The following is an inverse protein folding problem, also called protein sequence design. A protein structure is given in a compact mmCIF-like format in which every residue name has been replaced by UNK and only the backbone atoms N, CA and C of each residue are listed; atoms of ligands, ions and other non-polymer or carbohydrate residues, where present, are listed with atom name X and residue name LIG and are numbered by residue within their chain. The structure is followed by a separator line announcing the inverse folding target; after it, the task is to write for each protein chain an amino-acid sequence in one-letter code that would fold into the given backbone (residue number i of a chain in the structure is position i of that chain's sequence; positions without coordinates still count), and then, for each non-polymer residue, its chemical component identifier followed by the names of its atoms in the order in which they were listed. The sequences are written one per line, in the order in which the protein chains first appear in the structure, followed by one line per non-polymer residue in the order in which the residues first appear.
data_IF_804141041339
#
_entry.id   IF_804141041339
#
_cell.length_a   1.000
_cell.length_b   1.000
_cell.length_c   1.000
_cell.angle_alpha   90.00
_cell.angle_beta   90.00
_cell.angle_gamma   90.00
#
_symmetry.space_group_name_H-M   'P 1'
#
loop_
_entity.id
_entity.type
_entity.pdbx_description
1 polymer ?
#
# COMPACT_ATOMS: atom_id res chain seq x y z
N UNK A 1 6.38 -17.03 -1.09
CA UNK A 1 6.55 -15.42 -1.76
C UNK A 1 5.24 -14.42 -1.76
N UNK A 2 6.08 -13.30 -1.31
CA UNK A 2 4.49 -12.62 -1.25
C UNK A 2 4.80 -11.56 -2.57
N UNK A 3 3.28 -11.15 -2.95
CA UNK A 3 2.85 -11.23 -4.09
C UNK A 3 2.20 -9.63 -4.00
N UNK A 4 2.64 -7.99 -4.24
CA UNK A 4 1.35 -7.45 -4.40
C UNK A 4 0.71 -7.11 -5.38
N UNK A 5 -0.51 -6.78 -5.48
CA UNK A 5 -1.52 -6.41 -6.88
C UNK A 5 -1.77 -5.21 -5.90
N UNK A 6 -1.11 -4.07 -6.58
CA UNK A 6 -1.72 -2.89 -7.22
C UNK A 6 -1.84 -1.87 -8.30
N UNK A 7 -3.03 -1.00 -7.92
CA UNK A 7 -3.59 -0.30 -9.59
C UNK A 7 -3.77 0.96 -9.43
N UNK A 8 -4.00 1.53 -10.49
CA UNK A 8 -4.28 3.05 -10.72
C UNK A 8 -5.76 3.74 -10.52
N UNK A 9 -6.04 3.72 -9.02
CA UNK A 9 -6.95 4.03 -8.62
C UNK A 9 -8.36 3.14 -9.40
N UNK A 10 -9.29 3.21 -9.94
CA UNK A 10 -10.39 2.15 -10.30
C UNK A 10 -9.99 1.19 -11.29
N UNK A 11 -8.64 0.79 -11.43
CA UNK A 11 -8.26 0.01 -12.42
C UNK A 11 -8.71 -1.61 -12.27
N UNK A 12 -9.21 -1.64 -11.62
CA UNK A 12 -9.75 -3.33 -11.92
C UNK A 12 -8.85 -4.10 -11.12
N UNK A 13 -7.61 -3.58 -9.75
CA UNK A 13 -7.02 -4.57 -9.35
C UNK A 13 -7.99 -5.58 -9.22
N UNK A 14 -9.09 -5.24 -8.31
CA UNK A 14 -9.85 -6.18 -7.41
C UNK A 14 -10.21 -7.18 -8.27
N UNK A 15 -10.42 -7.20 -9.71
CA UNK A 15 -10.66 -8.47 -10.68
C UNK A 15 -9.76 -9.46 -10.72
N UNK A 16 -8.54 -8.85 -10.80
CA UNK A 16 -6.97 -9.38 -10.52
C UNK A 16 -6.98 -10.34 -9.42
N UNK A 17 -7.54 -9.74 -8.23
CA UNK A 17 -7.44 -10.76 -6.64
C UNK A 17 -7.97 -11.39 -6.61
N UNK A 18 -9.31 -11.38 -7.75
CA UNK A 18 -10.25 -12.23 -7.51
C UNK A 18 -10.22 -13.63 -8.81
N UNK A 19 -9.01 -13.53 -9.52
CA UNK A 19 -8.80 -14.37 -10.17
C UNK A 19 -7.75 -14.89 -9.70
N UNK A 20 -6.87 -14.19 -8.58
CA UNK A 20 -5.55 -14.93 -7.82
C UNK A 20 -5.93 -15.90 -7.06
N UNK A 21 -7.45 -15.36 -6.53
CA UNK A 21 -7.93 -16.51 -5.01
C UNK A 21 -8.30 -18.07 -6.08
N UNK A 22 -8.02 -18.18 -7.19
CA UNK A 22 -8.27 -19.17 -7.92
C UNK A 22 -7.27 -19.86 -8.32
N UNK A 23 -5.69 -19.36 -8.07
CA UNK A 23 -4.64 -19.82 -7.55
C UNK A 23 -4.72 -21.27 -6.91
N UNK A 24 -3.15 -22.32 -6.88
CA UNK A 24 -3.55 -23.00 -5.91
C UNK A 24 -2.14 -23.00 -4.75
N UNK A 25 -2.17 -23.27 -3.51
CA UNK A 25 -1.32 -22.86 -2.58
C UNK A 25 -1.15 -21.06 -2.68
N UNK A 26 -2.14 -20.52 -2.51
CA UNK A 26 -2.37 -18.87 -2.59
C UNK A 26 -3.59 -18.39 -1.67
N UNK A 27 -2.85 -17.85 -0.85
CA UNK A 27 -3.65 -17.15 0.22
C UNK A 27 -3.61 -15.14 -0.61
N UNK A 28 -5.26 -14.92 -0.41
CA UNK A 28 -5.81 -14.07 -0.76
C UNK A 28 -6.14 -13.10 -0.15
N UNK A 29 -5.41 -11.66 0.45
CA UNK A 29 -6.47 -10.96 1.32
C UNK A 29 -7.52 -10.70 1.18
N UNK A 30 -8.49 -10.01 2.00
CA UNK A 30 -9.68 -9.26 1.88
C UNK A 30 -9.62 -8.03 1.13
N UNK A 31 -10.94 -8.10 0.02
CA UNK A 31 -10.87 -7.15 -0.81
C UNK A 31 -10.70 -5.62 -0.36
N UNK A 32 -11.67 -5.75 0.69
CA UNK A 32 -11.68 -4.39 1.61
C UNK A 32 -10.78 -4.16 2.13
N UNK A 33 -9.40 -4.63 2.08
CA UNK A 33 -7.97 -4.62 3.02
C UNK A 33 -7.05 -4.21 2.51
N UNK A 34 -6.11 -3.01 2.28
CA UNK A 34 -5.01 -2.14 1.88
C UNK A 34 -3.89 -2.50 2.83
N UNK A 35 -2.62 -2.58 2.07
CA UNK A 35 -1.52 -3.28 3.65
C UNK A 35 -0.91 -1.81 3.58
N UNK A 36 -0.94 -1.03 4.32
CA UNK A 36 -0.40 0.26 4.50
C UNK A 36 0.95 0.52 5.37
N UNK A 37 1.06 -0.84 6.28
CA UNK A 37 2.06 -0.67 6.64
C UNK A 37 3.72 -0.04 6.01
N UNK A 38 3.82 -0.62 4.61
CA UNK A 38 4.71 -0.20 4.04
C UNK A 38 4.95 1.22 3.46
N UNK A 39 3.93 1.59 3.12
CA UNK A 39 3.53 2.96 2.00
C UNK A 39 2.82 4.18 2.98
N UNK A 40 2.10 4.03 3.85
CA UNK A 40 1.45 5.04 4.79
C UNK A 40 2.83 6.05 5.36
N UNK A 41 2.72 6.90 5.43
CA UNK A 41 3.09 8.13 6.41
C UNK A 41 3.85 7.70 7.29
N UNK A 42 4.88 7.77 7.71
CA UNK A 42 5.35 7.11 8.97
C UNK A 42 5.60 5.67 9.10
N UNK A 43 5.35 5.22 7.56
CA UNK A 43 5.32 3.52 7.44
C UNK A 43 7.27 2.98 7.12
N UNK A 44 7.50 2.05 6.89
CA UNK A 44 8.67 1.40 6.83
C UNK A 44 9.35 2.14 5.49
N UNK A 45 8.82 2.67 4.85
CA UNK A 45 9.33 3.86 3.74
C UNK A 45 9.94 4.58 3.96
N UNK A 46 9.64 5.44 5.11
CA UNK A 46 10.03 6.62 5.66
C UNK A 46 10.67 6.43 6.45
N UNK A 47 10.85 5.28 7.50
CA UNK A 47 11.81 4.71 8.49
C UNK A 47 12.85 4.75 7.63
N UNK A 48 12.95 3.89 6.74
CA UNK A 48 14.28 3.39 6.05
C UNK A 48 14.90 4.57 5.34
N UNK A 49 13.86 5.25 4.77
CA UNK A 49 14.92 7.15 4.79
C UNK A 49 15.64 7.58 4.77
N UNK A 50 14.65 7.60 6.31
CA UNK A 50 15.10 8.48 7.68
C UNK A 50 16.54 7.62 8.16
N UNK A 51 16.59 6.48 8.26
CA UNK A 51 17.62 5.94 9.50
C UNK A 51 18.68 6.02 8.04
N UNK A 52 18.33 5.64 6.69
CA UNK A 52 19.56 5.12 5.89
C UNK A 52 20.13 6.06 5.37
N UNK A 53 19.29 6.94 4.26
CA UNK A 53 19.74 7.97 3.26
C UNK A 53 19.90 9.27 3.84
N UNK A 54 19.17 9.14 5.30
CA UNK A 54 19.58 10.81 6.08
C UNK A 54 19.54 10.66 7.35
N UNK A 55 20.50 9.94 7.64
CA UNK A 55 20.82 9.76 9.25
C UNK A 55 20.92 11.24 10.07
N UNK A 56 20.56 11.13 11.46
CA UNK A 56 20.62 12.44 12.14
C UNK A 56 19.99 11.73 13.09
N UNK A 57 20.38 11.78 14.38
CA UNK A 57 19.89 11.30 15.75
C UNK A 57 18.55 11.66 15.97
N UNK A 58 18.25 12.97 15.28
CA UNK A 58 17.06 13.78 15.81
C UNK A 58 16.19 13.15 14.92
N UNK A 59 16.15 13.28 14.24
CA UNK A 59 15.17 12.42 12.85
C UNK A 59 15.05 10.72 13.20
N UNK A 60 16.10 10.34 13.31
CA UNK A 60 16.00 8.96 13.94
C UNK A 60 15.39 8.23 14.98
N UNK A 61 15.60 9.14 15.99
CA UNK A 61 14.31 8.99 17.05
C UNK A 61 13.08 9.48 16.90
N UNK A 62 12.66 10.04 16.13
CA UNK A 62 11.38 11.06 15.63
C UNK A 62 11.02 10.36 14.91
N UNK A 63 11.80 9.56 13.79
CA UNK A 63 10.75 8.16 12.97
C UNK A 63 10.48 6.86 13.60
N UNK A 64 11.06 6.53 14.40
CA UNK A 64 11.32 5.32 14.99
C UNK A 64 10.00 5.50 16.12
N UNK A 65 9.21 6.65 16.85
CA UNK A 65 8.58 7.18 17.34
C UNK A 65 7.43 7.04 16.49
N UNK A 66 7.31 7.58 15.69
CA UNK A 66 6.37 7.77 14.78
C UNK A 66 5.93 6.75 14.02
N UNK A 67 6.90 5.54 13.79
CA UNK A 67 6.46 4.21 13.39
C UNK A 67 5.88 3.36 14.19
N UNK A 68 6.40 4.00 15.64
CA UNK A 68 5.79 2.81 16.60
C UNK A 68 4.18 2.93 17.10
N UNK A 69 4.18 4.72 16.15
CA UNK A 69 2.47 5.10 16.60
C UNK A 69 1.95 4.65 15.51
N UNK A 70 2.36 4.87 14.54
CA UNK A 70 1.51 4.03 13.41
C UNK A 70 0.98 2.72 13.49
N UNK A 71 1.81 1.86 13.93
CA UNK A 71 1.99 0.68 13.99
C UNK A 71 0.72 0.00 15.22
N UNK A 72 0.82 1.07 15.76
CA UNK A 72 -0.43 0.88 17.25
C UNK A 72 -1.40 1.41 16.61
N UNK A 73 -1.71 2.37 15.65
CA UNK A 73 -3.07 2.50 15.18
C UNK A 73 -3.26 1.33 13.81
N UNK A 74 -2.25 1.25 13.60
CA UNK A 74 -2.67 -0.41 12.69
C UNK A 74 -3.03 -1.47 13.53
N UNK A 75 -2.67 -1.84 14.25
CA UNK A 75 -2.85 -2.86 15.37
C UNK A 75 -4.67 -2.56 15.81
N UNK A 76 -4.92 -1.63 15.88
CA UNK A 76 -5.77 -1.09 16.98
C UNK A 76 -7.42 -1.20 16.22
N UNK A 77 -8.32 -1.75 16.72
CA UNK A 77 -9.61 -1.90 15.85
C UNK A 77 -10.31 -1.36 15.60
N UNK A 78 -11.35 -0.74 14.49
CA UNK A 78 -11.37 0.37 13.76
C UNK A 78 -12.90 1.19 15.25
N UNK A 79 -12.86 2.21 14.85
CA UNK A 79 -13.58 2.93 16.10
C UNK A 79 -15.18 2.31 15.75
N UNK A 80 -15.37 2.25 17.31
CA UNK A 80 -16.64 1.35 17.94
C UNK A 80 -17.41 2.67 18.90
N UNK A 81 -18.95 2.94 18.27
CA UNK A 81 -19.58 3.55 19.26
C UNK A 81 -19.92 2.98 20.47
N UNK A 82 -19.44 1.72 20.84
CA UNK A 82 -19.75 0.67 22.22
C UNK A 82 -18.30 0.77 22.44
N UNK A 83 -17.23 1.38 22.19
CA UNK A 83 -15.84 1.53 22.87
C UNK A 83 -15.82 2.90 22.89
N UNK A 84 -16.19 3.91 23.59
CA UNK A 84 -15.64 5.21 23.77
C UNK A 84 -14.69 5.82 23.87
N UNK A 85 -13.08 4.83 24.26
CA UNK A 85 -12.10 5.17 23.96
C UNK A 85 -11.89 5.24 22.68
N UNK A 86 -11.97 4.65 21.86
CA UNK A 86 -11.83 4.26 20.32
C UNK A 86 -12.37 5.65 19.48
N UNK A 87 -12.81 6.38 20.14
CA UNK A 87 -13.62 7.47 19.62
C UNK A 87 -12.33 8.55 19.58
N UNK A 88 -11.78 8.51 20.53
CA UNK A 88 -10.60 9.83 20.67
C UNK A 88 -9.34 9.04 19.81
N UNK A 89 -9.47 8.66 19.13
CA UNK A 89 -8.35 8.00 18.27
C UNK A 89 -8.75 7.79 16.79
N UNK A 90 -7.19 7.51 16.24
CA UNK A 90 -7.70 7.46 14.58
C UNK A 90 -8.27 5.93 14.35
N UNK A 91 -8.84 5.94 13.04
CA UNK A 91 -9.88 4.75 12.90
C UNK A 91 -8.27 3.23 12.80
N UNK A 92 -8.72 2.06 13.48
CA UNK A 92 -7.42 1.55 13.60
C UNK A 92 -7.93 0.75 12.34
N UNK A 93 -6.92 -0.12 11.86
CA UNK A 93 -6.90 -1.05 10.62
C UNK A 93 -7.52 -2.42 11.05
N UNK A 94 -7.18 -2.65 11.93
CA UNK A 94 -7.36 -4.35 13.03
C UNK A 94 -6.03 -5.53 12.54
N UNK A 95 -4.80 -4.65 12.24
CA UNK A 95 -3.87 -5.23 11.86
C UNK A 95 -3.68 -6.55 12.90
N UNK A 96 -4.09 -6.38 14.38
CA UNK A 96 -3.94 -7.71 15.47
C UNK A 96 -4.65 -8.94 14.86
N UNK A 97 -6.11 -8.39 14.06
CA UNK A 97 -6.85 -9.43 14.18
C UNK A 97 -6.75 -9.76 12.44
N UNK A 98 -6.33 -9.49 12.09
CA UNK A 98 -5.43 -10.07 10.37
C UNK A 98 -4.72 -10.43 10.44
N UNK A 99 -3.44 -10.30 11.30
CA UNK A 99 -2.16 -10.58 11.35
C UNK A 99 -2.05 -10.89 13.49
N UNK A 100 -2.22 -11.90 13.64
CA UNK A 100 -2.07 -12.21 14.98
C UNK A 100 -0.81 -12.01 15.82
N UNK A 101 0.35 -12.26 14.86
CA UNK A 101 1.55 -11.69 15.34
C UNK A 101 2.18 -10.34 15.02
N UNK A 102 0.95 -9.41 14.37
CA UNK A 102 1.53 -8.09 14.55
C UNK A 102 2.84 -7.28 15.16
N UNK A 103 2.23 -7.04 16.07
CA UNK A 103 2.82 -7.07 17.80
C UNK A 103 3.78 -7.26 17.91
N UNK A 104 3.62 -8.48 18.38
CA UNK A 104 5.26 -9.19 18.63
C UNK A 104 6.33 -9.12 17.43
N UNK A 105 6.15 -8.60 16.04
CA UNK A 105 6.84 -9.05 14.94
C UNK A 105 7.27 -7.42 14.44
N UNK A 106 6.59 -6.95 15.44
CA UNK A 106 7.01 -4.95 15.31
C UNK A 106 7.82 -4.77 16.65
N UNK A 107 7.57 -5.37 18.04
CA UNK A 107 8.52 -5.41 19.19
C UNK A 107 9.48 -5.63 18.29
N UNK A 108 10.40 -6.62 17.77
CA UNK A 108 11.11 -7.61 17.53
C UNK A 108 11.91 -6.44 16.34
N UNK A 109 11.14 -6.36 15.49
CA UNK A 109 11.56 -5.29 14.30
C UNK A 109 12.37 -3.98 15.28
N UNK A 110 11.79 -3.37 16.35
CA UNK A 110 12.28 -1.99 16.52
C UNK A 110 13.64 -2.36 17.47
N UNK A 111 13.58 -3.62 18.02
CA UNK A 111 14.40 -4.22 18.97
C UNK A 111 15.71 -4.51 17.95
N UNK A 112 15.49 -4.83 17.03
CA UNK A 112 16.99 -5.31 16.08
C UNK A 112 17.12 -3.78 15.08
N UNK A 113 16.50 -2.92 15.23
CA UNK A 113 16.92 -1.79 14.22
C UNK A 113 17.45 -0.78 14.76
N UNK A 114 17.37 -0.59 16.78
CA UNK A 114 17.39 0.55 17.49
C UNK A 114 17.73 -0.13 18.34
N UNK A 115 18.39 1.05 19.60
CA UNK A 115 19.23 0.46 20.92
C UNK A 115 18.06 1.65 21.24
N UNK A 116 17.80 1.80 22.89
CA UNK A 116 17.47 2.73 23.51
C UNK A 116 18.38 3.22 24.48
N UNK A 117 18.62 4.97 24.56
CA UNK A 117 19.50 5.43 25.84
C UNK A 117 18.88 6.16 26.72
N UNK A 118 19.10 6.39 28.05
CA UNK A 118 18.11 8.13 28.35
C UNK A 118 19.11 8.82 28.53
N UNK A 119 18.84 10.31 28.03
CA UNK A 119 20.11 11.52 27.64
C UNK A 119 18.40 12.78 27.92
N UNK A 120 19.30 13.92 28.41
CA UNK A 120 18.63 14.91 28.08
C UNK A 120 18.05 15.10 26.51
N UNK A 121 17.17 15.06 26.24
CA UNK A 121 16.46 15.18 24.97
C UNK A 121 14.64 15.57 24.84
N UNK A 122 14.92 17.04 24.36
CA UNK A 122 13.99 18.05 24.33
C UNK A 122 13.24 17.49 22.97
N UNK A 123 13.63 16.90 21.79
CA UNK A 123 12.83 17.09 21.04
C UNK A 123 11.76 16.42 20.50
N UNK A 124 11.25 15.27 21.18
CA UNK A 124 10.11 14.85 21.33
C UNK A 124 9.31 16.05 21.57
N UNK A 125 9.67 16.97 22.68
CA UNK A 125 8.53 17.73 22.82
C UNK A 125 8.18 18.97 21.81
N UNK A 126 8.84 19.56 20.73
CA UNK A 126 8.98 20.21 19.68
C UNK A 126 7.67 19.69 18.69
N UNK A 127 7.12 18.41 19.23
CA UNK A 127 6.93 17.96 18.15
C UNK A 127 4.74 17.64 18.25
N UNK A 128 4.88 17.95 20.03
CA UNK A 128 3.98 17.80 20.79
C UNK A 128 2.74 19.07 20.16
N UNK A 129 1.29 18.61 20.89
CA UNK A 129 0.26 19.16 20.40
C UNK A 129 0.25 20.47 21.83
N UNK A 130 -0.46 22.06 21.41
CA UNK A 130 0.03 22.80 22.09
C UNK A 130 -0.19 22.49 23.65
N UNK A 131 -1.28 21.75 24.03
CA UNK A 131 -1.79 21.40 25.07
C UNK A 131 -0.89 20.45 26.58
N UNK A 132 -0.28 19.92 25.70
CA UNK A 132 1.03 18.34 25.93
C UNK A 132 2.52 19.48 26.54
N UNK A 133 2.65 20.68 25.40
CA UNK A 133 3.40 21.58 25.27
C UNK A 133 3.72 22.47 26.76
N UNK A 134 2.09 23.13 26.94
CA UNK A 134 1.93 23.63 27.86
C UNK A 134 2.48 22.77 29.19
N UNK A 135 2.21 22.01 29.63
CA UNK A 135 2.13 21.11 30.70
C UNK A 135 3.40 20.78 30.69
N UNK A 136 4.54 20.42 29.74
CA UNK A 136 5.71 20.39 29.75
C UNK A 136 6.63 21.53 29.87
N UNK A 137 6.05 22.66 29.76
CA UNK A 137 6.45 24.23 29.73
C UNK A 137 6.22 24.16 31.56
N UNK A 138 5.56 23.38 32.48
CA UNK A 138 4.82 23.83 33.39
C UNK A 138 5.78 23.18 34.51
N UNK A 139 5.92 21.88 33.78
CA UNK A 139 6.52 20.83 34.20
C UNK A 139 8.24 21.04 34.67
N UNK A 140 9.20 21.16 33.39
CA UNK A 140 10.38 22.00 32.81
C UNK A 140 10.35 23.53 33.94
N UNK A 141 9.47 24.32 34.57
CA UNK A 141 9.41 25.64 35.04
C UNK A 141 9.51 24.77 36.60
N UNK A 142 9.44 24.04 36.90
CA UNK A 142 9.58 23.41 38.49
C UNK A 142 10.31 22.11 38.36
N UNK A 143 11.57 21.88 37.19
CA UNK A 143 12.56 20.48 37.43
C UNK A 143 13.46 21.19 36.51
N UNK A 144 14.51 20.53 36.87
CA UNK A 144 15.70 20.40 36.31
C UNK A 144 15.42 19.56 34.88
N UNK A 145 15.79 20.00 33.71
CA UNK A 145 16.27 19.30 32.94
C UNK A 145 16.08 17.61 32.92
N UNK A 146 15.15 17.40 32.26
CA UNK A 146 14.20 15.88 32.23
C UNK A 146 15.01 15.14 31.04
N UNK A 147 15.05 13.97 31.52
CA UNK A 147 16.43 12.29 30.91
C UNK A 147 15.05 11.93 30.15
N UNK A 148 14.75 11.75 28.73
CA UNK A 148 13.96 11.28 28.38
C UNK A 148 14.44 10.18 27.31
N UNK A 149 13.95 8.92 27.65
CA UNK A 149 14.23 7.72 26.57
C UNK A 149 14.35 8.27 25.16
N UNK A 150 15.34 7.94 24.53
CA UNK A 150 16.09 8.25 23.24
C UNK A 150 16.02 6.63 22.28
N UNK A 151 15.36 6.99 20.93
CA UNK A 151 15.91 5.82 20.40
C UNK A 151 17.11 6.01 19.44
N UNK A 152 18.35 5.28 19.46
CA UNK A 152 19.52 5.47 18.70
C UNK A 152 19.77 4.40 17.55
N UNK A 153 19.84 4.34 16.31
CA UNK A 153 20.03 4.19 15.14
C UNK A 153 20.97 4.38 14.46
N UNK A 154 21.95 3.49 13.77
CA UNK A 154 22.96 3.76 13.45
C UNK A 154 23.85 2.45 12.28
N UNK A 155 22.44 2.02 11.38
CA UNK A 155 22.67 0.89 10.75
C UNK A 155 22.27 0.73 9.57
N UNK A 156 23.11 0.21 8.77
CA UNK A 156 23.31 0.48 7.23
C UNK A 156 21.99 0.14 6.73
N UNK A 157 21.98 0.02 5.05
CA UNK A 157 20.84 -0.41 4.21
C UNK A 157 20.81 -2.15 4.51
N UNK A 158 21.52 -2.52 4.78
CA UNK A 158 21.65 -4.42 4.43
C UNK A 158 20.92 -4.49 5.64
N UNK A 159 21.46 -4.55 6.59
CA UNK A 159 20.87 -4.42 8.40
C UNK A 159 19.46 -3.74 8.13
N UNK A 160 19.09 -3.20 7.75
CA UNK A 160 17.85 -2.46 7.91
C UNK A 160 16.68 -3.52 6.79
N UNK A 161 17.15 -3.33 5.56
CA UNK A 161 16.66 -4.18 5.07
C UNK A 161 16.17 -5.76 5.34
N UNK A 162 17.30 -6.35 5.76
CA UNK A 162 16.91 -7.72 6.34
C UNK A 162 16.35 -7.76 7.40
N UNK A 163 16.34 -6.64 8.49
CA UNK A 163 15.40 -6.80 9.25
C UNK A 163 13.95 -6.34 8.81
N UNK A 164 13.77 -5.43 7.78
CA UNK A 164 12.24 -5.36 7.10
C UNK A 164 11.61 -6.14 7.22
N UNK A 165 12.40 -7.27 5.97
CA UNK A 165 12.02 -8.49 5.17
C UNK A 165 11.62 -9.51 6.53
N UNK A 166 12.74 -10.05 7.46
CA UNK A 166 11.88 -10.96 8.37
C UNK A 166 10.95 -10.11 9.10
N UNK A 167 10.76 -8.85 8.74
CA UNK A 167 9.24 -8.51 10.11
C UNK A 167 8.36 -8.54 9.35
N UNK A 168 8.30 -8.41 7.30
CA UNK A 168 7.21 -8.20 6.89
C UNK A 168 6.99 -10.19 6.68
N UNK A 169 8.00 -10.74 6.56
CA UNK A 169 7.75 -11.99 6.59
C UNK A 169 6.93 -12.77 7.77
N UNK A 170 7.25 -12.21 8.94
CA UNK A 170 6.87 -12.79 10.09
C UNK A 170 5.43 -12.39 10.20
N UNK A 171 5.18 -10.88 9.75
CA UNK A 171 3.62 -10.45 9.56
C UNK A 171 2.62 -11.41 8.58
N UNK A 172 3.66 -11.25 7.62
CA UNK A 172 2.65 -11.96 6.80
C UNK A 172 2.49 -13.10 6.07
N UNK A 173 3.64 -14.00 6.66
CA UNK A 173 3.26 -15.53 6.69
C UNK A 173 3.46 -16.07 7.83
N UNK A 174 3.54 -15.18 9.01
CA UNK A 174 3.35 -16.38 10.03
C UNK A 174 2.42 -17.18 10.93
N UNK A 175 1.39 -16.51 10.40
CA UNK A 175 -0.19 -17.31 10.66
C UNK A 175 -0.59 -18.15 9.18
N UNK A 176 0.69 -18.25 8.31
CA UNK A 176 -0.28 -18.80 7.02
C UNK A 176 -0.11 -20.56 7.23
N UNK A 177 -1.18 -21.35 6.10
CA UNK A 177 -0.84 -22.81 6.61
C UNK A 177 0.39 -23.00 5.82
N UNK A 178 0.90 -24.22 6.09
CA UNK A 178 1.98 -24.91 5.86
C UNK A 178 2.22 -25.03 4.18
N UNK A 179 1.03 -25.21 3.76
CA UNK A 179 1.06 -25.83 2.04
C UNK A 179 0.57 -24.41 1.49
N UNK A 180 0.51 -23.26 1.80
CA UNK A 180 1.03 -21.67 0.87
C UNK A 180 2.45 -21.39 0.31
N UNK A 181 1.83 -21.21 -0.88
CA UNK A 181 3.05 -20.85 -1.38
C UNK A 181 3.59 -19.09 -1.95
N UNK A 182 2.27 -18.61 -1.38
CA UNK A 182 2.41 -16.50 -1.47
C UNK A 182 1.27 -16.69 -1.12
N UNK A 183 1.66 -15.31 -0.83
CA UNK A 183 -0.01 -14.27 -0.11
C UNK A 183 -0.35 -13.18 -1.25
N UNK A 184 -1.01 -12.96 -1.60
CA UNK A 184 -1.37 -11.51 -1.87
C UNK A 184 -1.65 -10.48 -1.21
N UNK A 185 -1.43 -9.64 -1.21
CA UNK A 185 -1.68 -8.67 -0.87
C UNK A 185 -2.44 -7.22 -1.94
N UNK A 186 -3.01 -6.02 -1.16
CA UNK A 186 -3.55 -4.91 -1.72
C UNK A 186 -2.67 -3.69 -1.44
N UNK A 187 -2.22 -3.34 -2.59
CA UNK A 187 -1.53 -1.87 -2.27
C UNK A 187 -0.64 -1.83 -1.36
N UNK A 188 0.36 -2.61 -0.97
CA UNK A 188 1.07 -2.74 -0.23
C UNK A 188 2.51 -1.73 -0.60
N UNK A 189 3.22 -1.73 -1.96
CA UNK A 189 4.08 -0.91 -2.47
C UNK A 189 3.79 0.37 -3.35
N UNK A 190 4.30 0.83 -4.03
CA UNK A 190 3.43 1.94 -4.40
C UNK A 190 4.10 1.90 -6.15
N UNK A 191 3.31 1.95 -6.84
CA UNK A 191 3.65 1.85 -8.42
C UNK A 191 4.38 3.26 -8.56
N UNK A 192 4.80 4.35 -8.02
CA UNK A 192 5.53 5.59 -7.97
C UNK A 192 7.01 4.79 -8.20
N UNK A 193 7.54 4.33 -7.50
CA UNK A 193 8.95 3.87 -6.89
C UNK A 193 8.99 2.66 -6.19
N UNK A 194 8.50 1.44 -6.99
CA UNK A 194 8.34 0.63 -6.03
C UNK A 194 9.66 -0.03 -5.39
N UNK A 195 10.68 -0.39 -6.54
CA UNK A 195 12.08 -0.95 -6.22
C UNK A 195 12.63 -1.23 -5.09
N UNK A 196 12.77 -0.06 -4.46
CA UNK A 196 13.52 0.32 -3.23
C UNK A 196 12.91 -0.71 -2.07
N UNK A 197 11.36 -0.92 -2.10
CA UNK A 197 11.25 -2.13 -1.34
C UNK A 197 11.02 -3.11 -2.03
N UNK A 198 10.24 -3.63 -3.13
CA UNK A 198 10.31 -4.42 -3.70
C UNK A 198 11.77 -5.41 -3.59
N UNK A 199 13.11 -4.65 -3.89
CA UNK A 199 14.14 -5.51 -3.46
C UNK A 199 14.71 -5.33 -2.27
N UNK A 200 14.47 -5.31 -1.27
CA UNK A 200 14.54 -5.13 0.25
C UNK A 200 13.70 -6.63 0.43
N UNK A 201 12.33 -6.53 0.42
CA UNK A 201 11.79 -7.51 0.89
C UNK A 201 11.94 -8.81 -0.01
N UNK A 202 12.68 -9.69 -0.41
CA UNK A 202 12.57 -10.66 -1.54
C UNK A 202 12.77 -11.84 -0.92
N UNK A 203 11.86 -12.64 -1.20
CA UNK A 203 11.24 -12.94 -2.37
C UNK A 203 9.80 -11.85 -2.28
N UNK A 204 9.49 -11.30 -3.27
CA UNK A 204 8.83 -10.01 -3.61
C UNK A 204 8.43 -10.27 -5.39
N UNK A 205 6.64 -10.16 -5.78
CA UNK A 205 6.68 -9.93 -6.67
C UNK A 205 5.65 -8.66 -7.15
N UNK A 206 5.55 -7.98 -7.57
CA UNK A 206 4.29 -6.80 -7.84
C UNK A 206 3.90 -6.83 -9.14
N UNK A 207 2.00 -6.88 -9.06
CA UNK A 207 1.55 -7.02 -10.10
C UNK A 207 0.55 -5.26 -10.07
N UNK A 208 1.04 -4.57 -11.24
CA UNK A 208 0.48 -3.44 -11.50
C UNK A 208 -0.32 -3.45 -12.82
N UNK A 209 -2.10 -2.88 -12.08
CA UNK A 209 -2.95 -3.44 -12.37
C UNK A 209 -3.43 -1.73 -13.66
N UNK A 210 -3.37 -1.68 -14.66
CA UNK A 210 -3.89 -0.66 -15.77
C UNK A 210 -5.18 -1.04 -16.52
N UNK A 211 -5.78 -0.09 -16.82
CA UNK A 211 -7.30 0.05 -17.51
C UNK A 211 -7.31 1.09 -18.30
N UNK A 212 -8.21 1.07 -19.34
CA UNK A 212 -8.74 2.03 -20.06
C UNK A 212 -8.99 3.14 -19.77
N UNK A 213 -8.79 4.45 -19.70
CA UNK A 213 -8.99 5.72 -19.28
C UNK A 213 -10.54 5.91 -18.76
N UNK A 214 -10.93 5.29 -19.92
CA UNK A 214 -12.69 5.80 -19.76
C UNK A 214 -13.18 5.25 -19.24
N UNK A 215 -12.71 3.63 -18.71
CA UNK A 215 -13.37 2.88 -18.27
C UNK A 215 -13.05 2.84 -16.42
N UNK A 216 -11.75 3.40 -15.92
CA UNK A 216 -11.74 4.26 -15.06
C UNK A 216 -12.56 5.35 -14.59
N UNK A 217 -12.58 6.16 -15.53
CA UNK A 217 -12.97 7.36 -15.31
C UNK A 217 -15.08 7.44 -15.32
N UNK A 218 -15.50 6.14 -15.81
CA UNK A 218 -16.77 5.56 -15.71
C UNK A 218 -16.79 4.77 -13.82
N UNK A 219 -15.55 4.11 -13.72
CA UNK A 219 -15.93 3.69 -12.24
C UNK A 219 -15.68 4.36 -11.34
N UNK A 220 -14.92 5.48 -11.58
CA UNK A 220 -14.35 6.68 -10.27
C UNK A 220 -15.92 6.79 -9.51
N UNK A 221 -16.55 6.91 -8.67
CA UNK A 221 -17.36 7.29 -7.29
C UNK A 221 -17.60 8.91 -7.48
N UNK A 222 -16.36 9.24 -7.59
CA UNK A 222 -16.11 10.79 -7.67
C UNK A 222 -16.68 11.61 -9.26
N UNK A 223 -16.68 10.99 -10.06
CA UNK A 223 -17.58 11.40 -11.54
C UNK A 223 -18.99 11.10 -11.51
N UNK A 224 -19.71 10.17 -10.60
CA UNK A 224 -20.91 10.04 -11.07
C UNK A 224 -22.00 11.14 -10.89
N UNK A 225 -22.01 12.38 -10.08
CA UNK A 225 -22.56 13.80 -9.92
C UNK A 225 -22.38 15.17 -10.90
N UNK A 226 -20.81 14.27 -11.37
CA UNK A 226 -20.34 15.35 -12.26
C UNK A 226 -20.14 14.77 -13.49
N UNK A 227 -20.30 14.17 -13.82
CA UNK A 227 -19.48 13.38 -15.01
C UNK A 227 -19.55 13.91 -16.48
N UNK A 228 -20.10 15.03 -16.88
CA UNK A 228 -19.98 15.68 -18.17
C UNK A 228 -19.59 16.99 -18.10
N UNK A 229 -19.39 17.31 -16.64
CA UNK A 229 -17.86 18.18 -16.59
C UNK A 229 -16.64 18.39 -16.62
N UNK A 230 -16.70 19.07 -17.94
CA UNK A 230 -15.40 19.10 -18.77
C UNK A 230 -14.22 19.44 -17.47
N UNK A 231 -14.15 20.36 -16.31
CA UNK A 231 -13.32 20.43 -15.99
C UNK A 231 -12.68 19.18 -14.54
N UNK A 232 -13.74 18.45 -14.68
CA UNK A 232 -13.81 16.89 -13.99
C UNK A 232 -12.94 16.30 -14.94
N UNK A 233 -12.89 16.18 -16.09
CA UNK A 233 -12.52 15.29 -17.13
C UNK A 233 -11.04 15.50 -17.23
N UNK A 234 -10.72 17.21 -17.66
CA UNK A 234 -9.76 17.56 -17.69
C UNK A 234 -8.58 17.47 -16.68
N UNK A 235 -9.07 17.64 -15.11
CA UNK A 235 -8.49 17.34 -14.24
C UNK A 235 -8.60 15.40 -14.39
N UNK A 236 -9.20 14.67 -14.53
CA UNK A 236 -8.69 13.33 -14.86
C UNK A 236 -7.83 13.03 -15.69
N UNK A 237 -7.90 13.58 -16.63
CA UNK A 237 -6.74 13.55 -17.62
C UNK A 237 -5.52 13.76 -17.30
N UNK A 238 -5.10 14.90 -16.51
CA UNK A 238 -4.25 15.78 -15.74
C UNK A 238 -3.53 14.93 -15.27
N UNK A 239 -4.29 13.93 -13.95
CA UNK A 239 -3.98 13.22 -13.41
C UNK A 239 -3.69 11.65 -13.16
N UNK A 240 -4.37 11.63 -14.82
CA UNK A 240 -3.84 10.22 -15.46
C UNK A 240 -2.58 9.90 -16.27
N UNK A 241 -2.13 11.05 -16.80
CA UNK A 241 -0.87 11.57 -17.56
C UNK A 241 0.21 11.65 -15.96
N UNK A 242 0.19 12.36 -15.33
CA UNK A 242 0.83 12.03 -13.89
C UNK A 242 1.45 10.73 -13.37
N UNK A 243 0.29 10.17 -13.38
CA UNK A 243 0.57 8.83 -12.74
C UNK A 243 1.12 7.88 -14.00
N UNK A 244 1.42 7.93 -15.36
CA UNK A 244 1.75 7.15 -16.36
C UNK A 244 3.10 8.27 -16.76
N UNK A 245 3.69 9.14 -16.23
CA UNK A 245 4.99 9.62 -16.57
C UNK A 245 5.77 8.70 -16.63
N UNK A 246 6.57 9.37 -17.94
CA UNK A 246 8.18 7.98 -17.97
C UNK A 246 8.76 7.93 -16.69
N UNK A 247 8.83 9.14 -15.63
CA UNK A 247 9.78 8.40 -14.82
C UNK A 247 9.07 7.48 -13.63
N UNK A 248 7.41 7.47 -13.94
CA UNK A 248 6.92 6.13 -12.89
C UNK A 248 6.79 5.24 -13.68
N UNK A 249 6.86 5.14 -15.45
CA UNK A 249 6.79 3.94 -16.41
C UNK A 249 7.99 3.21 -16.12
N UNK A 250 9.26 4.40 -16.19
CA UNK A 250 10.59 3.79 -16.02
C UNK A 250 10.93 2.79 -14.75
N UNK A 251 10.36 3.66 -13.49
CA UNK A 251 9.82 2.83 -12.53
C UNK A 251 9.74 1.38 -12.21
N UNK A 252 8.86 1.00 -13.12
CA UNK A 252 8.37 -0.49 -13.21
C UNK A 252 8.90 -1.27 -14.04
N UNK A 253 10.27 -0.91 -14.64
CA UNK A 253 11.16 -2.12 -15.65
C UNK A 253 11.77 -2.65 -14.67
N UNK A 254 11.29 -3.81 -14.55
CA UNK A 254 11.64 -4.68 -13.56
C UNK A 254 11.15 -6.14 -13.31
N UNK A 255 12.32 -7.50 -13.17
CA UNK A 255 11.70 -8.42 -13.55
C UNK A 255 10.94 -9.19 -12.54
N UNK A 256 10.17 -8.62 -11.36
CA UNK A 256 9.89 -8.66 -10.04
C UNK A 256 8.64 -7.63 -10.30
N UNK A 257 8.27 -7.19 -11.50
CA UNK A 257 7.09 -6.46 -11.99
C UNK A 257 6.11 -6.63 -13.30
N UNK A 258 5.13 -7.10 -12.74
CA UNK A 258 4.05 -7.24 -13.87
C UNK A 258 3.34 -6.72 -14.05
N UNK A 259 3.25 -5.35 -15.23
CA UNK A 259 2.21 -4.36 -15.96
C UNK A 259 0.90 -5.51 -16.58
N UNK A 260 0.00 -5.31 -15.55
CA UNK A 260 -1.10 -6.32 -16.66
C UNK A 260 -2.91 -5.60 -16.60
N UNK A 261 -2.57 -5.43 -18.28
CA UNK A 261 -3.90 -4.87 -18.52
C UNK A 261 -5.29 -5.48 -18.18
N UNK A 262 -6.16 -5.06 -17.77
CA UNK A 262 -7.62 -5.15 -16.83
C UNK A 262 -8.42 -5.49 -17.90
N UNK A 263 -8.53 -5.47 -19.63
CA UNK A 263 -9.05 -5.28 -20.82
C UNK A 263 -8.75 -6.81 -21.47
N UNK A 264 -7.69 -7.39 -20.78
CA UNK A 264 -6.89 -9.33 -21.15
C UNK A 264 -7.82 -9.65 -20.58
N UNK A 265 -8.37 -9.69 -18.88
CA UNK A 265 -9.46 -10.56 -18.71
C UNK A 265 -10.57 -10.98 -19.24
N UNK A 266 -10.73 -10.11 -20.34
CA UNK A 266 -12.23 -10.06 -21.07
C UNK A 266 -11.96 -10.23 -22.61
N UNK A 267 -11.15 -10.07 -23.04
CA UNK A 267 -10.51 -10.29 -24.24
C UNK A 267 -9.64 -11.47 -24.67
N UNK A 268 -8.76 -11.77 -23.58
CA UNK A 268 -8.08 -13.49 -23.79
C UNK A 268 -7.73 -13.87 -22.11
N UNK A 269 -8.76 -14.41 -21.79
CA UNK A 269 -8.92 -15.07 -20.46
C UNK A 269 -7.90 -15.90 -19.94
N UNK A 270 -7.77 -16.72 -20.90
CA UNK A 270 -6.85 -17.53 -20.40
C UNK A 270 -5.30 -17.61 -20.35
N UNK A 271 -4.71 -16.87 -22.21
CA UNK A 271 -3.65 -16.26 -22.07
C UNK A 271 -3.43 -15.17 -21.15
N UNK A 272 -4.22 -14.74 -20.40
CA UNK A 272 -4.11 -13.33 -19.93
C UNK A 272 -3.69 -13.95 -18.10
N UNK A 273 -4.45 -15.33 -17.75
CA UNK A 273 -4.55 -16.20 -16.92
C UNK A 273 -3.10 -16.59 -16.52
N UNK A 274 -2.75 -17.22 -17.60
CA UNK A 274 -1.61 -18.29 -17.96
C UNK A 274 -0.34 -17.31 -17.94
N UNK A 275 -0.04 -15.99 -18.44
CA UNK A 275 0.61 -15.15 -18.10
C UNK A 275 1.19 -14.64 -16.54
N UNK A 276 -0.29 -14.36 -16.20
CA UNK A 276 -0.05 -14.04 -14.70
C UNK A 276 0.09 -15.48 -13.78
N UNK A 277 0.38 -16.62 -13.94
CA UNK A 277 1.11 -17.60 -13.32
C UNK A 277 1.86 -18.16 -13.30
N UNK A 278 2.76 -17.74 -14.89
CA UNK A 278 4.16 -17.98 -15.29
C UNK A 278 4.52 -17.36 -14.38
N UNK A 279 4.44 -15.67 -14.65
CA UNK A 279 4.81 -14.63 -13.54
C UNK A 279 5.45 -14.82 -12.23
N UNK A 280 4.02 -15.13 -11.66
CA UNK A 280 4.12 -15.98 -10.72
C UNK A 280 4.50 -17.04 -9.96
N UNK A 281 4.80 -18.11 -10.81
CA UNK A 281 5.38 -19.21 -10.59
C UNK A 281 4.35 -19.99 -9.72
N UNK A 282 3.21 -19.62 -10.08
CA UNK A 282 1.99 -20.33 -9.76
C UNK A 282 1.17 -20.99 -10.46
N UNK A 283 0.40 -22.19 -9.86
CA UNK A 283 -0.69 -22.86 -10.50
C UNK A 283 -2.06 -22.65 -10.50
N UNK A 284 -2.75 -21.98 -11.71
CA UNK A 284 -4.31 -21.81 -11.55
C UNK A 284 -4.71 -23.25 -11.40
N UNK A 285 -5.89 -23.36 -10.07
CA UNK A 285 -6.52 -24.03 -10.05
C UNK A 285 -7.46 -24.60 -11.28
N UNK A 286 -8.16 -25.36 -11.08
CA UNK A 286 -8.82 -26.13 -12.67
C UNK A 286 -10.41 -25.46 -12.42
N UNK A 287 -10.81 -24.57 -11.01
CA UNK A 287 -12.24 -24.58 -10.99
C UNK A 287 -12.07 -22.84 -10.91
N UNK A 288 -12.95 -22.38 -11.68
CA UNK A 288 -12.95 -20.94 -11.42
C UNK A 288 -14.10 -20.61 -10.14
N UNK A 289 -14.08 -19.91 -9.40
CA UNK A 289 -15.16 -19.60 -8.48
C UNK A 289 -15.14 -18.45 -8.07
N UNK A 290 -13.64 -17.53 -8.17
CA UNK A 290 -14.21 -15.84 -7.53
C UNK A 290 -14.50 -14.97 -8.98
N UNK A 291 -13.74 -15.02 -9.65
CA UNK A 291 -13.95 -14.25 -11.18
C UNK A 291 -14.35 -14.74 -12.24
N UNK A 292 -15.49 -14.24 -12.96
CA UNK A 292 -16.16 -14.79 -13.96
C UNK A 292 -16.17 -13.55 -15.07
N UNK A 293 -15.70 -13.60 -16.15
CA UNK A 293 -15.33 -12.74 -17.40
C UNK A 293 -17.00 -12.18 -17.32
N UNK A 294 -18.19 -13.10 -17.71
CA UNK A 294 -19.24 -13.14 -18.26
C UNK A 294 -20.27 -12.39 -17.25
N UNK A 295 -19.87 -13.15 -15.84
CA UNK A 295 -20.13 -12.08 -15.07
C UNK A 295 -20.19 -10.62 -15.02
N UNK A 296 -18.97 -10.38 -14.75
CA UNK A 296 -18.11 -8.99 -15.39
C UNK A 296 -18.52 -8.60 -16.26
N UNK A 297 -19.26 -8.15 -17.44
CA UNK A 297 -18.94 -7.63 -18.63
C UNK A 297 -19.54 -6.25 -18.73
N UNK A 298 -20.08 -5.90 -18.01
CA UNK A 298 -20.59 -4.74 -17.72
C UNK A 298 -19.26 -3.66 -17.03
N UNK A 299 -18.22 -4.29 -16.28
CA UNK A 299 -17.25 -3.39 -16.28
C UNK A 299 -15.96 -3.70 -17.24
N UNK A 300 -15.97 -3.86 -18.51
CA UNK A 300 -15.56 -4.23 -19.42
C UNK A 300 -15.16 -3.10 -20.03
N UNK A 301 -16.18 -2.56 -20.95
CA UNK A 301 -16.56 -0.98 -21.45
C UNK A 301 -17.56 -0.15 -21.36
N UNK A 302 -17.10 0.41 -19.64
CA UNK A 302 -18.45 0.56 -19.06
C UNK A 302 -19.02 1.91 -19.45
N UNK A 303 -18.02 2.69 -20.41
CA UNK A 303 -18.22 3.97 -21.47
C UNK A 303 -18.96 4.15 -22.54
N UNK A 304 -19.53 2.76 -23.10
CA UNK A 304 -19.81 2.18 -24.53
C UNK A 304 -21.53 3.17 -24.36
N UNK A 305 -21.98 3.25 -23.17
CA UNK A 305 -23.82 3.69 -23.46
C UNK A 305 -23.43 5.23 -23.00
N UNK A 306 -22.01 5.57 -22.98
CA UNK A 306 -22.16 7.09 -22.65
C UNK A 306 -21.29 8.10 -23.86
N UNK A 307 -20.91 7.11 -24.98
CA UNK A 307 -19.46 7.24 -25.62
C UNK A 307 -20.12 8.94 -25.99
N UNK A 308 -21.20 9.00 -26.22
CA UNK A 308 -21.41 10.28 -26.84
C UNK A 308 -21.50 11.72 -25.86
N UNK A 309 -21.06 11.34 -24.36
CA UNK A 309 -20.35 12.44 -23.31
C UNK A 309 -19.66 13.16 -23.84
N UNK A 310 -19.50 14.46 -23.69
CA UNK A 310 -18.33 15.34 -23.70
C UNK A 310 -17.27 15.09 -22.98
N UNK A 311 -17.33 14.01 -21.76
CA UNK A 311 -16.03 13.48 -21.14
C UNK A 311 -15.50 12.71 -21.38
N UNK A 312 -16.49 11.72 -22.18
CA UNK A 312 -15.59 10.46 -22.72
C UNK A 312 -15.35 11.06 -24.14
N UNK A 313 -15.87 12.40 -24.88
CA UNK A 313 -15.19 12.52 -26.24
C UNK A 313 -13.65 13.19 -25.86
N UNK A 314 -13.63 13.98 -25.04
CA UNK A 314 -12.62 14.29 -24.54
C UNK A 314 -11.52 13.46 -24.20
N UNK A 315 -11.41 12.54 -23.09
CA UNK A 315 -10.55 11.48 -22.50
C UNK A 315 -10.27 10.77 -23.97
N UNK A 316 -11.14 10.73 -24.96
CA UNK A 316 -11.03 10.11 -26.55
C UNK A 316 -10.05 10.66 -27.17
N UNK A 317 -9.73 12.14 -27.38
CA UNK A 317 -9.22 12.73 -27.91
C UNK A 317 -7.50 13.13 -27.53
N UNK A 318 -7.70 13.24 -25.86
CA UNK A 318 -6.45 13.39 -25.18
C UNK A 318 -5.59 12.49 -25.05
N UNK A 319 -6.07 11.54 -24.57
CA UNK A 319 -5.59 10.20 -24.05
C UNK A 319 -5.56 9.17 -24.91
N UNK A 320 -5.67 9.73 -26.38
CA UNK A 320 -5.58 8.31 -27.68
C UNK A 320 -4.60 7.36 -27.53
N UNK A 321 -3.49 7.86 -26.96
CA UNK A 321 -2.40 6.52 -26.75
C UNK A 321 -2.59 5.42 -26.19
N UNK A 322 -3.04 5.70 -25.11
CA UNK A 322 -3.87 4.90 -23.65
C UNK A 322 -5.00 4.05 -23.93
N UNK A 323 -5.90 4.09 -24.97
CA UNK A 323 -6.88 3.61 -25.29
C UNK A 323 -7.08 2.37 -25.72
N UNK A 324 -7.42 1.05 -25.45
CA UNK A 324 -7.92 -0.10 -25.79
C UNK A 324 -8.29 -0.33 -26.75
N UNK A 325 -8.45 -0.37 -27.74
CA UNK A 325 -9.42 -0.75 -28.92
C UNK A 325 -10.45 -2.18 -28.32
#
# INVERSE_FOLDING_TARGET
MIVDVSGYSYSGKGAVMDVLRDFLSVEVHQKEFEFLLVRATDGLYDLRSTIVQNPSDIRNDMAIRRFCILTKYLAAQPTSFWEPKSLFRPPGQNYTKIFPGFQRATEAFIRRICSTSLQYWPFPALYDQSLVAMKEKWVNFFQQRRERLKFDSHIDAETFDAAARDYLHEVLLGSLRIDTKAIVTSNMLEFYNPRVFLDAIQPCKLVVVDRDPRGIYCSDPKTKDSFDKEEIACKFISDFRYYRCDKFIEALDHPNILRFQFEDLFLNFEAATSSLGEFLELERGVIRRHFSPEKSRDNFKPWKTKRNSKAIQLIEDELRDFLVL
#
